data_IF_710530758301
#
_entry.id   IF_710530758301
#
_cell.length_a   1.000
_cell.length_b   1.000
_cell.length_c   1.000
_cell.angle_alpha   90.00
_cell.angle_beta   90.00
_cell.angle_gamma   90.00
#
_symmetry.space_group_name_H-M   'P 1'
#
loop_
_entity.id
_entity.type
_entity.pdbx_description
1 polymer ?
#
# COMPACT_ATOMS: atom_id res chain seq x y z
N UNK A 1 39.94 14.43 -18.32
CA UNK A 1 38.22 14.87 -17.37
C UNK A 1 36.85 14.51 -18.31
N UNK A 2 36.70 14.48 -19.40
CA UNK A 2 35.69 14.32 -20.29
C UNK A 2 34.87 12.24 -20.24
N UNK A 3 35.84 11.91 -19.75
CA UNK A 3 35.08 10.60 -19.70
C UNK A 3 34.42 10.03 -18.30
N UNK A 4 34.85 11.11 -17.30
CA UNK A 4 34.66 10.60 -15.53
C UNK A 4 32.65 11.04 -15.85
N UNK A 5 32.59 12.32 -17.01
CA UNK A 5 31.26 13.22 -16.67
C UNK A 5 30.35 12.09 -17.59
N UNK A 6 30.32 11.16 -18.71
CA UNK A 6 29.58 10.38 -19.37
C UNK A 6 29.17 9.08 -18.68
N UNK A 7 29.84 8.25 -17.69
CA UNK A 7 29.99 6.93 -16.33
C UNK A 7 28.86 7.66 -15.81
N UNK A 8 29.11 8.95 -14.95
CA UNK A 8 28.09 9.59 -14.35
C UNK A 8 26.59 9.93 -14.74
N UNK A 9 26.46 9.99 -16.12
CA UNK A 9 25.38 10.09 -16.80
C UNK A 9 24.42 9.13 -17.00
N UNK A 10 25.53 8.08 -17.17
CA UNK A 10 25.04 6.77 -18.05
C UNK A 10 24.55 6.13 -16.52
N UNK A 11 25.20 6.12 -15.22
CA UNK A 11 24.51 5.67 -13.86
C UNK A 11 23.19 6.44 -13.54
N UNK A 12 22.99 7.66 -13.89
CA UNK A 12 21.39 8.57 -13.72
C UNK A 12 20.76 8.04 -14.71
N UNK A 13 20.94 7.62 -16.30
CA UNK A 13 20.15 7.04 -17.10
C UNK A 13 19.80 5.78 -16.77
N UNK A 14 20.42 5.01 -15.88
CA UNK A 14 19.82 3.60 -15.31
C UNK A 14 18.50 3.85 -14.02
N UNK A 15 18.30 5.04 -14.22
CA UNK A 15 17.30 5.28 -12.87
C UNK A 15 16.59 4.68 -14.55
N UNK A 16 15.46 3.90 -14.66
CA UNK A 16 14.55 3.16 -15.44
C UNK A 16 13.40 3.93 -14.11
N UNK A 17 13.35 5.38 -14.20
CA UNK A 17 12.07 5.45 -13.79
C UNK A 17 10.88 4.12 -13.99
N UNK A 18 10.53 3.64 -13.44
CA UNK A 18 9.68 2.52 -13.02
C UNK A 18 8.43 3.22 -13.46
N UNK A 19 8.09 2.88 -14.94
CA UNK A 19 6.26 3.15 -15.31
C UNK A 19 6.19 1.88 -15.32
N UNK A 20 6.32 0.65 -14.21
CA UNK A 20 5.55 -0.63 -14.41
C UNK A 20 4.27 -0.21 -14.52
N UNK A 21 4.22 -1.53 -15.59
CA UNK A 21 2.78 -1.26 -15.96
C UNK A 21 1.77 -2.33 -14.89
N UNK A 22 0.99 -2.23 -14.31
CA UNK A 22 0.57 -2.47 -12.87
C UNK A 22 -0.95 -3.60 -13.65
N UNK A 23 -0.66 -4.73 -13.39
CA UNK A 23 -1.13 -5.98 -14.01
C UNK A 23 -2.36 -6.17 -13.06
N UNK A 24 -3.84 -5.88 -13.36
CA UNK A 24 -5.02 -7.01 -12.54
C UNK A 24 -5.57 -7.99 -12.82
N UNK A 25 -5.60 -9.14 -12.20
CA UNK A 25 -5.96 -10.72 -12.68
C UNK A 25 -7.38 -10.64 -12.61
N UNK A 26 -7.88 -10.62 -13.37
CA UNK A 26 -9.30 -10.71 -13.70
C UNK A 26 -9.72 -12.38 -12.66
N UNK A 27 -10.37 -12.81 -11.98
CA UNK A 27 -10.82 -13.75 -11.16
C UNK A 27 -10.92 -14.94 -11.68
N UNK A 28 -11.40 -15.16 -12.69
CA UNK A 28 -11.54 -15.78 -13.74
C UNK A 28 -10.10 -16.73 -14.97
N UNK A 29 -9.35 -15.75 -14.22
CA UNK A 29 -8.34 -16.16 -14.91
C UNK A 29 -7.22 -17.01 -14.10
N UNK A 30 -6.20 -17.73 -15.22
CA UNK A 30 -5.40 -18.93 -14.86
C UNK A 30 -4.34 -18.47 -13.62
N UNK A 31 -3.69 -18.62 -12.64
CA UNK A 31 -3.06 -17.80 -11.67
C UNK A 31 -1.52 -18.54 -12.44
N UNK A 32 -1.56 -19.53 -12.60
CA UNK A 32 0.35 -20.07 -13.23
C UNK A 32 0.52 -19.35 -14.81
N UNK A 33 -1.01 -19.28 -15.80
CA UNK A 33 -0.16 -17.99 -16.65
C UNK A 33 -0.36 -16.94 -16.36
N UNK A 34 -0.98 -16.21 -15.18
CA UNK A 34 -0.56 -15.10 -14.72
C UNK A 34 0.95 -15.09 -14.20
N UNK A 35 1.48 -15.67 -13.51
CA UNK A 35 2.43 -15.81 -12.47
C UNK A 35 3.92 -15.60 -13.83
N UNK A 36 3.18 -16.60 -14.67
CA UNK A 36 4.19 -17.17 -15.94
C UNK A 36 4.52 -15.67 -16.65
N UNK A 37 3.32 -14.97 -16.84
CA UNK A 37 3.17 -13.45 -17.87
C UNK A 37 4.37 -12.88 -17.25
N UNK A 38 4.06 -12.53 -15.95
CA UNK A 38 5.01 -11.46 -15.22
C UNK A 38 6.10 -11.64 -15.15
N UNK A 39 6.85 -13.09 -14.86
CA UNK A 39 8.26 -13.50 -15.18
C UNK A 39 8.83 -13.03 -16.41
N UNK A 40 7.96 -13.24 -17.57
CA UNK A 40 8.49 -12.74 -18.95
C UNK A 40 8.28 -11.74 -19.58
N UNK A 41 7.45 -10.79 -18.47
CA UNK A 41 7.65 -9.44 -18.88
C UNK A 41 7.56 -8.86 -16.98
N UNK A 42 9.03 -8.61 -17.34
CA UNK A 42 9.46 -7.72 -15.65
C UNK A 42 9.06 -6.31 -15.91
N UNK A 43 8.97 -5.66 -16.89
CA UNK A 43 8.25 -4.25 -16.78
C UNK A 43 6.54 -4.00 -16.30
N UNK A 44 6.31 -5.67 -15.69
CA UNK A 44 5.36 -5.35 -15.41
C UNK A 44 5.20 -5.88 -14.08
N UNK A 45 4.48 -5.03 -12.68
CA UNK A 45 4.28 -6.03 -11.86
C UNK A 45 2.79 -5.99 -11.39
N UNK A 46 2.68 -6.89 -10.18
CA UNK A 46 1.31 -7.27 -10.09
C UNK A 46 0.43 -6.25 -9.11
N UNK A 47 -0.85 -6.54 -8.83
CA UNK A 47 -1.25 -5.20 -7.99
C UNK A 47 -0.77 -5.57 -6.42
N UNK A 48 -0.91 -6.80 -6.07
CA UNK A 48 -0.57 -6.78 -4.86
C UNK A 48 0.84 -6.28 -4.58
N UNK A 49 1.73 -6.79 -5.57
CA UNK A 49 2.86 -5.57 -5.50
C UNK A 49 3.46 -4.24 -5.45
N UNK A 50 2.54 -4.00 -6.37
CA UNK A 50 2.35 -2.89 -6.62
C UNK A 50 1.78 -1.89 -5.16
N UNK A 51 0.75 -2.16 -4.33
CA UNK A 51 0.31 -1.98 -3.12
C UNK A 51 1.94 -1.96 -2.02
N UNK A 52 1.90 -3.09 -1.99
CA UNK A 52 3.10 -3.38 -0.92
C UNK A 52 4.22 -2.03 -1.51
N UNK A 53 4.94 -2.31 -2.91
CA UNK A 53 5.75 -1.08 -2.83
C UNK A 53 5.34 0.57 -2.44
N UNK A 54 3.98 0.64 -2.46
CA UNK A 54 3.43 2.43 -2.14
C UNK A 54 3.64 2.40 -0.60
N UNK A 55 3.16 1.48 0.26
CA UNK A 55 3.65 1.15 1.68
C UNK A 55 4.92 1.46 1.94
N UNK A 56 6.00 0.68 1.26
CA UNK A 56 7.58 1.20 1.60
C UNK A 56 7.90 2.91 2.20
N UNK A 57 7.01 3.95 1.61
CA UNK A 57 7.13 5.26 1.81
C UNK A 57 6.34 5.96 2.47
N UNK A 58 6.55 6.40 3.79
CA UNK A 58 5.47 7.53 4.51
C UNK A 58 6.09 8.76 4.87
N UNK A 59 6.94 9.63 4.00
CA UNK A 59 7.32 10.89 4.01
C UNK A 59 7.15 11.85 5.34
N UNK A 60 5.48 11.59 5.47
CA UNK A 60 4.97 12.79 7.04
C UNK A 60 5.55 11.83 8.11
N UNK A 61 4.91 10.56 7.94
CA UNK A 61 5.61 9.58 9.23
C UNK A 61 6.71 9.37 9.66
N UNK A 62 7.83 9.46 8.36
CA UNK A 62 9.41 9.57 8.60
C UNK A 62 10.00 10.82 9.10
N UNK A 63 9.19 11.91 8.70
CA UNK A 63 9.84 12.94 9.43
C UNK A 63 8.97 13.49 10.76
N UNK A 64 8.37 12.95 10.90
CA UNK A 64 7.73 12.89 12.45
C UNK A 64 8.80 12.53 13.23
N UNK A 65 9.05 10.74 12.94
CA UNK A 65 9.85 10.29 13.77
C UNK A 65 11.44 10.76 13.92
N UNK A 66 12.22 11.55 12.53
CA UNK A 66 13.01 11.65 12.91
C UNK A 66 13.04 13.21 13.79
N UNK A 67 11.90 14.01 14.13
CA UNK A 67 11.66 14.79 15.25
C UNK A 67 11.56 14.33 16.69
N UNK A 68 11.40 13.30 16.51
CA UNK A 68 11.47 12.59 18.20
C UNK A 68 12.57 12.21 18.30
N UNK A 69 13.77 11.64 17.10
CA UNK A 69 15.11 11.36 17.25
C UNK A 69 16.25 12.71 17.68
N UNK A 70 15.37 13.63 16.97
CA UNK A 70 16.25 15.09 17.66
C UNK A 70 15.84 15.84 18.92
N UNK A 71 14.66 15.25 19.55
CA UNK A 71 14.13 15.94 21.00
C UNK A 71 14.53 14.94 21.64
N UNK A 72 14.81 14.03 21.66
CA UNK A 72 15.61 12.50 22.82
C UNK A 72 15.17 12.71 23.90
N UNK A 73 15.76 14.33 24.27
CA UNK A 73 14.91 14.24 25.99
C UNK A 73 13.86 15.40 26.25
N UNK A 74 13.33 15.17 25.39
CA UNK A 74 11.84 15.61 25.63
C UNK A 74 11.07 15.04 26.67
N UNK A 75 9.82 15.79 27.20
CA UNK A 75 9.32 14.75 28.82
C UNK A 75 8.74 13.75 28.06
N UNK A 76 8.78 12.41 28.68
CA UNK A 76 8.27 11.51 28.38
C UNK A 76 7.07 10.80 27.92
N UNK A 77 5.75 12.13 28.50
CA UNK A 77 4.66 12.43 27.81
C UNK A 77 4.76 13.11 26.50
N UNK A 78 5.40 14.10 26.01
CA UNK A 78 5.86 14.20 24.67
C UNK A 78 6.26 13.44 23.98
N UNK A 79 6.82 12.21 24.46
CA UNK A 79 7.50 11.20 23.40
C UNK A 79 6.61 10.33 23.13
N UNK A 80 5.98 9.69 24.52
CA UNK A 80 4.89 8.89 24.42
C UNK A 80 3.47 9.51 23.36
N UNK A 81 2.87 10.36 23.37
CA UNK A 81 1.61 10.97 22.64
C UNK A 81 2.43 11.30 21.14
N UNK A 82 4.01 11.25 21.06
CA UNK A 82 4.31 11.51 19.17
C UNK A 82 4.27 9.98 18.83
N UNK A 83 4.55 9.42 19.78
CA UNK A 83 4.40 7.69 19.15
C UNK A 83 3.48 7.25 18.43
N UNK A 84 2.05 7.37 19.99
CA UNK A 84 1.05 7.22 19.56
C UNK A 84 0.36 7.98 18.70
N UNK A 85 0.82 9.24 17.95
CA UNK A 85 0.24 9.84 16.68
C UNK A 85 0.50 9.24 15.60
N UNK A 86 2.27 8.62 15.42
CA UNK A 86 2.65 8.12 14.40
C UNK A 86 2.30 6.71 14.09
N UNK A 87 2.10 5.94 15.15
CA UNK A 87 1.02 4.35 15.01
C UNK A 87 -0.32 4.61 14.38
N UNK A 88 -0.77 6.10 14.55
CA UNK A 88 -2.41 6.08 13.84
C UNK A 88 -2.15 6.69 12.76
N UNK A 89 -1.20 7.61 12.27
CA UNK A 89 -0.85 7.56 11.07
C UNK A 89 -1.65 7.29 9.79
N UNK A 90 -1.00 5.83 9.77
CA UNK A 90 -0.92 4.49 8.63
C UNK A 90 -0.02 3.54 9.02
N UNK A 91 0.55 2.84 8.49
CA UNK A 91 1.23 1.90 8.20
C UNK A 91 2.83 1.94 8.28
N UNK A 92 3.55 1.37 9.35
CA UNK A 92 5.35 1.61 9.31
C UNK A 92 5.53 0.99 7.95
N UNK A 93 6.51 2.48 7.26
CA UNK A 93 7.52 1.73 6.32
C UNK A 93 8.64 1.22 7.21
N UNK A 94 9.27 -0.21 6.15
CA UNK A 94 10.77 -0.88 6.88
C UNK A 94 11.83 0.33 7.22
N UNK A 95 11.81 1.62 6.83
CA UNK A 95 12.81 2.69 7.35
C UNK A 95 12.25 2.94 8.61
N UNK A 96 10.94 3.27 8.79
CA UNK A 96 9.93 3.94 9.83
C UNK A 96 10.26 2.21 10.91
N UNK A 97 10.06 1.13 10.67
CA UNK A 97 10.15 -0.16 11.75
C UNK A 97 11.88 0.05 12.15
N UNK A 98 12.66 -0.01 11.53
CA UNK A 98 14.32 0.43 11.98
C UNK A 98 14.43 1.36 12.69
N UNK A 99 13.73 2.21 12.47
CA UNK A 99 13.93 3.30 13.17
C UNK A 99 13.91 3.68 14.47
N UNK A 100 12.24 2.94 14.85
CA UNK A 100 11.74 2.86 15.85
C UNK A 100 11.84 1.35 16.65
N UNK A 101 12.96 0.50 16.07
CA UNK A 101 13.64 -0.37 16.99
C UNK A 101 14.52 -0.09 17.31
N UNK A 102 15.50 1.20 16.58
CA UNK A 102 16.66 1.66 17.50
C UNK A 102 16.33 2.79 18.78
N UNK A 103 15.19 3.39 18.13
CA UNK A 103 14.71 4.68 18.88
C UNK A 103 14.26 4.04 20.18
N UNK A 104 13.21 2.69 20.27
CA UNK A 104 12.67 2.37 21.62
C UNK A 104 13.40 1.86 22.36
N UNK A 105 14.41 1.56 21.80
CA UNK A 105 15.78 0.43 22.54
C UNK A 105 16.29 1.29 23.30
N UNK A 106 17.08 2.77 22.75
CA UNK A 106 17.33 3.82 23.51
C UNK A 106 16.58 4.38 24.09
N UNK A 107 15.43 4.47 23.89
CA UNK A 107 14.24 5.03 25.08
C UNK A 107 14.15 4.35 26.21
N UNK A 108 14.09 2.99 26.27
CA UNK A 108 14.34 2.12 27.45
C UNK A 108 15.23 2.22 28.08
N UNK A 109 16.34 2.72 27.39
CA UNK A 109 17.78 3.11 28.58
C UNK A 109 17.20 4.07 29.26
N UNK A 110 16.72 4.82 29.24
CA UNK A 110 16.69 6.26 29.80
C UNK A 110 15.65 5.89 31.06
N UNK A 111 16.20 6.14 32.41
CA UNK A 111 15.43 5.94 33.86
C UNK A 111 14.24 6.46 33.94
N UNK A 112 13.67 7.47 33.60
CA UNK A 112 11.87 8.17 33.35
C UNK A 112 10.83 7.10 32.23
N UNK A 113 11.79 6.42 31.26
CA UNK A 113 11.28 6.09 30.33
C UNK A 113 11.03 4.19 30.20
N UNK A 114 12.41 3.62 30.97
CA UNK A 114 12.88 2.92 31.28
C UNK A 114 11.40 1.26 31.15
N UNK A 115 10.01 1.79 32.16
CA UNK A 115 9.13 0.89 32.22
C UNK A 115 7.60 1.91 32.10
N UNK A 116 7.73 2.57 30.44
CA UNK A 116 6.68 3.19 29.97
C UNK A 116 6.46 2.14 29.35
N UNK A 117 4.93 2.00 29.20
CA UNK A 117 4.10 0.78 28.59
C UNK A 117 4.35 1.15 26.94
N UNK A 118 3.90 2.09 26.60
CA UNK A 118 4.29 2.54 24.61
C UNK A 118 4.81 2.35 24.70
N UNK A 119 6.25 2.89 24.90
CA UNK A 119 7.23 2.73 24.57
C UNK A 119 7.87 0.95 24.03
N UNK A 120 7.60 0.24 25.43
CA UNK A 120 7.70 -1.40 25.63
C UNK A 120 7.12 -2.04 24.34
N UNK A 121 5.76 -1.77 24.18
CA UNK A 121 4.81 -1.99 22.94
C UNK A 121 5.21 -1.41 21.81
N UNK A 122 5.82 -0.37 21.66
CA UNK A 122 6.45 -0.02 20.25
C UNK A 122 7.72 -1.19 20.14
N UNK A 123 8.29 -1.40 20.73
CA UNK A 123 9.61 -1.74 20.86
C UNK A 123 9.32 -3.49 20.71
N UNK A 124 8.35 -3.92 21.37
CA UNK A 124 7.98 -5.56 20.80
C UNK A 124 7.05 -5.39 19.65
N UNK A 125 6.34 -4.60 19.37
CA UNK A 125 5.89 -4.06 17.98
C UNK A 125 6.77 -4.63 16.76
N UNK A 126 8.04 -3.62 17.12
CA UNK A 126 9.05 -3.27 15.42
C UNK A 126 9.87 -5.02 15.95
N UNK A 127 10.25 -5.40 17.15
CA UNK A 127 11.13 -6.64 17.14
C UNK A 127 10.24 -8.01 16.59
N UNK A 128 8.90 -7.64 16.80
CA UNK A 128 8.20 -9.10 16.16
C UNK A 128 8.25 -8.92 14.46
N UNK A 129 8.27 -7.86 14.03
CA UNK A 129 8.27 -7.31 12.44
C UNK A 129 9.07 -7.78 12.11
N UNK A 130 10.51 -7.31 13.07
CA UNK A 130 11.91 -7.57 12.14
C UNK A 130 12.58 -9.09 12.46
N UNK A 131 11.41 -9.74 12.52
CA UNK A 131 11.72 -11.52 13.02
C UNK A 131 12.45 -11.48 13.94
N UNK A 132 12.66 -10.59 14.95
CA UNK A 132 13.35 -10.60 16.09
C UNK A 132 12.82 -11.23 17.59
N UNK A 133 13.79 -12.03 18.22
CA UNK A 133 12.97 -12.86 19.81
C UNK A 133 12.69 -11.59 20.46
N UNK A 134 11.43 -11.96 20.87
CA UNK A 134 10.34 -11.35 21.67
C UNK A 134 10.88 -11.99 23.51
N UNK A 135 11.90 -11.71 23.85
CA UNK A 135 12.11 -12.64 25.46
C UNK A 135 11.12 -11.75 26.63
N UNK A 136 10.93 -10.45 26.56
CA UNK A 136 10.13 -9.50 27.67
C UNK A 136 8.55 -9.34 26.76
N UNK A 137 8.26 -9.99 25.69
CA UNK A 137 6.62 -9.49 25.16
C UNK A 137 5.57 -10.83 25.42
N UNK A 138 4.68 -10.60 25.31
CA UNK A 138 3.55 -11.76 25.47
C UNK A 138 3.46 -11.55 23.47
N UNK A 139 3.38 -12.84 23.39
CA UNK A 139 3.97 -13.02 21.42
C UNK A 139 2.70 -14.17 21.25
N UNK A 140 2.28 -13.85 19.95
CA UNK A 140 1.70 -15.17 19.54
C UNK A 140 1.87 -15.23 17.77
N UNK A 141 2.11 -16.54 17.62
CA UNK A 141 2.47 -16.72 16.13
C UNK A 141 1.33 -16.79 14.96
N UNK A 142 1.86 -16.21 14.23
CA UNK A 142 1.08 -15.67 12.95
C UNK A 142 0.83 -17.19 12.41
N UNK A 143 -0.39 -17.44 12.02
CA UNK A 143 -0.63 -18.65 11.74
C UNK A 143 -0.89 -18.88 10.27
N UNK A 144 -0.54 -18.59 9.21
CA UNK A 144 -0.75 -18.45 7.59
C UNK A 144 -1.86 -19.67 7.06
N UNK A 145 -1.55 -20.60 7.73
CA UNK A 145 -2.43 -21.83 6.90
C UNK A 145 -3.82 -21.47 7.22
N UNK A 146 -4.15 -20.70 9.10
CA UNK A 146 -5.19 -20.27 9.67
C UNK A 146 -6.31 -19.42 8.68
N UNK A 147 -4.92 -18.58 8.93
CA UNK A 147 -5.79 -17.39 7.59
C UNK A 147 -5.72 -17.60 6.31
N UNK A 148 -4.98 -18.66 5.75
CA UNK A 148 -5.68 -18.73 4.09
C UNK A 148 -6.89 -20.04 4.40
N UNK A 149 -7.08 -20.57 5.59
CA UNK A 149 -8.34 -21.43 5.47
C UNK A 149 -9.62 -20.21 5.71
N UNK A 150 -9.47 -19.28 6.54
CA UNK A 150 -10.26 -18.11 7.08
C UNK A 150 -10.91 -17.33 5.52
N UNK A 151 -9.31 -16.78 4.63
CA UNK A 151 -9.37 -15.99 3.61
C UNK A 151 -8.88 -17.18 2.87
N UNK A 152 -9.22 -17.12 2.05
CA UNK A 152 -8.59 -18.65 0.55
C UNK A 152 -7.97 -17.62 -0.63
N UNK A 153 -8.70 -16.60 -0.52
CA UNK A 153 -8.77 -15.59 -1.94
C UNK A 153 -7.62 -14.90 -1.48
N UNK A 154 -7.33 -14.41 -0.52
CA UNK A 154 -6.10 -13.82 0.24
C UNK A 154 -4.51 -14.36 -0.62
N UNK A 155 -4.13 -13.63 -0.92
CA UNK A 155 -2.30 -14.47 -1.54
C UNK A 155 -1.13 -13.66 -0.05
N UNK A 156 -1.54 -12.65 -0.24
CA UNK A 156 -0.18 -11.87 0.32
C UNK A 156 -1.01 -11.45 1.93
N UNK A 157 -0.35 -11.98 2.57
CA UNK A 157 -0.45 -10.98 4.55
C UNK A 157 0.52 -9.29 4.27
N UNK A 158 -0.16 -8.58 4.32
CA UNK A 158 0.46 -7.45 4.74
C UNK A 158 0.94 -7.10 6.18
N UNK A 159 1.79 -6.86 7.04
CA UNK A 159 1.37 -6.41 7.98
C UNK A 159 2.86 -5.23 8.43
N UNK A 160 1.39 -3.87 8.78
CA UNK A 160 2.45 -2.64 8.13
C UNK A 160 2.68 -2.29 6.92
N UNK A 161 4.17 -2.41 6.71
CA UNK A 161 4.54 -2.73 5.35
C UNK A 161 5.22 -3.97 5.06
N UNK A 162 5.08 -4.75 6.05
CA UNK A 162 6.41 -6.02 5.54
C UNK A 162 5.35 -6.65 4.99
N UNK A 163 5.17 -7.92 3.79
CA UNK A 163 4.76 -8.81 3.10
C UNK A 163 5.29 -10.11 3.63
N UNK A 164 4.08 -10.71 3.71
CA UNK A 164 4.26 -12.40 3.60
C UNK A 164 3.49 -13.10 2.88
N UNK A 165 3.68 -13.85 2.01
CA UNK A 165 3.15 -14.90 0.92
C UNK A 165 3.11 -15.86 1.90
N UNK A 166 1.18 -15.98 1.75
CA UNK A 166 0.86 -16.88 2.58
C UNK A 166 0.67 -18.32 2.04
N UNK A 167 0.85 -18.29 1.01
CA UNK A 167 1.45 -19.99 0.59
C UNK A 167 2.64 -20.36 0.96
N UNK A 168 3.76 -19.44 1.23
CA UNK A 168 5.12 -19.87 2.06
C UNK A 168 4.84 -19.89 3.53
N UNK A 169 5.13 -21.27 4.50
CA UNK A 169 5.01 -21.71 5.47
C UNK A 169 6.24 -20.74 6.31
N UNK A 170 6.26 -19.70 6.10
CA UNK A 170 6.75 -18.73 7.02
C UNK A 170 6.63 -19.12 8.38
N UNK A 171 7.20 -18.39 9.46
CA UNK A 171 7.08 -18.92 11.35
C UNK A 171 7.26 -17.03 11.29
N UNK A 172 6.28 -16.65 11.89
CA UNK A 172 5.89 -14.94 12.15
C UNK A 172 5.61 -14.83 13.70
N UNK A 173 6.67 -14.50 14.25
CA UNK A 173 5.85 -14.44 15.96
C UNK A 173 5.66 -12.87 16.30
N UNK A 174 4.60 -12.47 17.02
CA UNK A 174 3.98 -10.45 17.05
C UNK A 174 3.85 -10.74 18.18
N UNK A 175 3.81 -9.75 18.92
CA UNK A 175 3.25 -8.97 19.79
C UNK A 175 2.03 -9.23 19.98
N UNK A 176 1.43 -9.90 21.19
CA UNK A 176 -0.14 -9.74 21.31
C UNK A 176 -0.77 -8.52 22.06
N UNK A 177 0.10 -7.51 22.26
CA UNK A 177 -0.87 -6.62 23.21
C UNK A 177 -0.68 -4.93 21.92
N UNK A 178 0.40 -5.75 20.47
CA UNK A 178 0.79 -4.37 19.60
C UNK A 178 -0.63 -4.17 18.88
N UNK A 179 -0.88 -3.14 18.61
CA UNK A 179 -1.89 -3.02 17.30
C UNK A 179 -1.01 -2.45 16.28
N UNK A 180 -1.50 -3.74 14.96
CA UNK A 180 -1.18 -3.37 13.60
C UNK A 180 -1.70 -3.04 12.71
N UNK A 181 -1.50 -2.61 11.60
CA UNK A 181 -2.16 -2.49 9.92
C UNK A 181 -1.89 -3.49 9.18
N UNK A 182 -3.07 -4.44 9.40
CA UNK A 182 -2.85 -5.23 8.50
C UNK A 182 -3.42 -5.16 6.97
N UNK A 183 -3.58 -5.86 6.14
CA UNK A 183 -4.04 -5.84 4.63
C UNK A 183 -3.37 -7.13 4.13
N UNK A 184 -4.81 -7.57 3.66
CA UNK A 184 -4.86 -8.99 3.02
C UNK A 184 -4.84 -8.36 1.33
N UNK A 185 -4.10 -8.99 0.54
CA UNK A 185 -3.71 -8.72 -0.62
C UNK A 185 -4.02 -9.81 -1.53
N UNK A 186 -4.98 -9.48 -2.22
CA UNK A 186 -4.72 -10.06 -3.95
C UNK A 186 -4.87 -9.85 -5.18
N UNK A 187 -4.32 -10.47 -6.19
CA UNK A 187 -4.23 -9.71 -7.60
C UNK A 187 -5.72 -9.88 -8.28
N UNK A 188 -6.61 -10.53 -7.40
CA UNK A 188 -7.83 -10.53 -8.09
C UNK A 188 -9.10 -9.54 -7.24
N UNK A 189 -8.76 -9.42 -6.10
CA UNK A 189 -9.96 -9.15 -5.16
C UNK A 189 -9.42 -7.42 -4.81
N UNK A 190 -10.06 -6.68 -4.21
CA UNK A 190 -10.07 -5.39 -3.58
C UNK A 190 -8.68 -5.69 -2.24
N UNK A 191 -8.40 -4.59 -2.10
CA UNK A 191 -7.27 -4.80 -0.72
C UNK A 191 -8.49 -5.05 0.41
N UNK A 192 -8.39 -6.24 1.63
CA UNK A 192 -8.65 -5.76 2.86
C UNK A 192 -8.01 -5.28 3.91
N UNK A 193 -8.33 -4.02 4.21
CA UNK A 193 -7.69 -3.02 5.61
C UNK A 193 -8.07 -3.90 6.68
N UNK A 194 -6.81 -4.25 7.87
CA UNK A 194 -7.95 -4.14 9.54
C UNK A 194 -6.58 -3.31 10.15
N UNK A 195 -6.48 -2.42 11.32
CA UNK A 195 -6.09 -1.98 12.35
C UNK A 195 -6.88 -2.94 13.78
N UNK A 196 -5.85 -3.61 14.40
CA UNK A 196 -6.16 -4.35 16.01
C UNK A 196 -5.11 -5.08 15.78
N UNK A 197 -5.34 -5.76 16.60
CA UNK A 197 -4.41 -7.00 17.33
C UNK A 197 -4.86 -8.39 16.31
N UNK A 198 -3.79 -8.77 16.37
CA UNK A 198 -3.79 -10.51 15.70
C UNK A 198 -5.01 -10.93 15.70
N UNK A 199 -5.44 -11.25 17.20
CA UNK A 199 -6.38 -12.18 17.54
C UNK A 199 -7.22 -11.51 17.16
N UNK A 200 -7.94 -10.10 17.32
CA UNK A 200 -8.71 -9.43 16.73
C UNK A 200 -9.02 -9.76 15.17
N UNK A 201 -7.84 -9.21 14.67
CA UNK A 201 -7.89 -9.51 13.25
C UNK A 201 -8.67 -11.12 12.88
N UNK A 202 -8.36 -12.64 13.63
CA UNK A 202 -8.85 -13.38 13.51
C UNK A 202 -10.01 -13.94 13.74
N UNK A 203 -10.69 -13.18 14.66
CA UNK A 203 -12.27 -12.97 15.13
C UNK A 203 -13.27 -12.14 13.91
N UNK A 204 -12.46 -11.63 13.07
CA UNK A 204 -13.13 -10.87 12.08
C UNK A 204 -13.48 -11.67 10.83
N UNK A 205 -14.24 -11.52 9.92
CA UNK A 205 -15.55 -12.11 8.81
C UNK A 205 -15.50 -10.98 7.76
N UNK A 206 -14.53 -11.03 6.65
CA UNK A 206 -14.45 -10.12 5.70
C UNK A 206 -14.49 -10.49 4.52
N UNK A 207 -15.45 -9.94 3.49
CA UNK A 207 -15.74 -10.39 2.38
C UNK A 207 -15.02 -9.69 1.20
N UNK A 208 -14.25 -10.64 0.46
CA UNK A 208 -13.44 -10.08 -0.90
C UNK A 208 -14.46 -10.24 -1.88
N UNK A 209 -14.43 -8.38 -2.29
CA UNK A 209 -14.94 -7.80 -3.48
C UNK A 209 -14.19 -7.92 -4.81
N UNK A 210 -14.66 -8.94 -6.14
CA UNK A 210 -13.75 -8.75 -7.38
C UNK A 210 -13.47 -7.35 -7.50
N UNK A 211 -12.23 -6.96 -8.00
CA UNK A 211 -11.90 -6.09 -9.00
C UNK A 211 -12.42 -5.96 -10.04
N UNK A 212 -12.54 -6.87 -10.73
CA UNK A 212 -13.29 -7.11 -12.30
C UNK A 212 -13.96 -8.29 -12.13
N UNK A 213 -15.55 -7.75 -12.78
CA UNK A 213 -16.28 -8.36 -13.12
C UNK A 213 -16.68 -8.79 -14.55
N UNK A 214 -16.82 -10.31 -14.98
CA UNK A 214 -17.14 -10.39 -16.54
C UNK A 214 -15.68 -10.83 -17.23
N UNK A 215 -15.33 -11.00 -18.53
CA UNK A 215 -14.56 -11.79 -19.14
C UNK A 215 -13.82 -10.44 -20.08
N UNK A 216 -12.94 -11.21 -20.93
CA UNK A 216 -12.02 -10.60 -22.08
C UNK A 216 -12.53 -9.69 -22.94
N UNK A 217 -14.47 -10.56 -23.84
CA UNK A 217 -15.42 -9.42 -24.35
C UNK A 217 -16.17 -8.88 -24.14
N UNK A 218 -15.89 -8.48 -22.84
CA UNK A 218 -17.20 -7.49 -21.94
C UNK A 218 -16.89 -7.24 -20.41
N UNK A 219 -16.27 -6.65 -19.81
CA UNK A 219 -16.09 -6.17 -18.13
C UNK A 219 -16.56 -5.06 -17.35
N UNK A 220 -16.64 -5.33 -16.14
CA UNK A 220 -16.93 -4.37 -15.21
C UNK A 220 -15.34 -3.93 -14.07
N UNK A 221 -15.36 -3.21 -13.81
CA UNK A 221 -14.39 -2.80 -12.82
C UNK A 221 -14.66 -1.91 -11.60
N UNK A 222 -14.30 -2.15 -10.65
CA UNK A 222 -14.46 -1.68 -9.28
C UNK A 222 -13.02 -1.80 -8.25
N UNK A 223 -12.12 -0.69 -9.31
CA UNK A 223 -11.04 -0.90 -8.59
C UNK A 223 -10.90 0.85 -8.03
N UNK A 224 -10.21 1.14 -6.61
CA UNK A 224 -10.49 2.21 -5.53
C UNK A 224 -9.08 2.88 -6.13
N UNK A 225 -7.80 2.54 -6.80
CA UNK A 225 -6.82 3.08 -6.80
C UNK A 225 -6.96 4.11 -8.30
N UNK A 226 -7.47 4.86 -8.08
CA UNK A 226 -7.60 5.81 -9.31
C UNK A 226 -6.53 6.05 -10.26
N UNK A 227 -4.94 5.09 -9.97
CA UNK A 227 -4.14 5.46 -10.26
C UNK A 227 -4.17 4.43 -11.75
N UNK A 228 -4.55 2.77 -10.84
CA UNK A 228 -4.25 1.87 -11.41
C UNK A 228 -5.60 2.22 -12.30
N UNK A 229 -6.84 2.55 -11.74
CA UNK A 229 -8.14 2.51 -12.38
C UNK A 229 -8.06 3.13 -14.34
N UNK A 230 -7.09 4.20 -14.30
CA UNK A 230 -6.71 4.72 -15.08
C UNK A 230 -5.62 4.51 -16.41
N UNK A 231 -4.72 3.90 -15.62
CA UNK A 231 -3.34 3.53 -16.69
C UNK A 231 -3.25 1.59 -16.34
N UNK A 232 -3.76 1.30 -15.67
CA UNK A 232 -3.63 -0.31 -15.36
C UNK A 232 -3.87 -1.34 -16.46
N UNK A 233 -3.49 -2.34 -16.24
CA UNK A 233 -3.88 -3.51 -17.49
C UNK A 233 -4.66 -4.44 -16.55
N UNK A 234 -5.78 -4.79 -17.34
CA UNK A 234 -6.44 -6.18 -16.59
C UNK A 234 -5.86 -7.74 -17.75
N UNK A 235 -5.53 -8.39 -16.90
CA UNK A 235 -5.33 -9.93 -17.26
C UNK A 235 -6.29 -10.84 -17.15
N UNK A 236 -6.60 -11.06 -18.19
CA UNK A 236 -7.75 -12.26 -18.47
C UNK A 236 -7.15 -13.65 -18.94
N UNK A 237 -5.96 -13.70 -19.99
CA UNK A 237 -5.26 -14.52 -20.15
C UNK A 237 -3.81 -14.08 -20.99
N UNK A 238 -2.94 -14.64 -21.25
CA UNK A 238 -1.59 -14.12 -22.16
C UNK A 238 -2.15 -13.47 -23.65
N UNK A 239 -3.41 -14.02 -23.88
CA UNK A 239 -3.66 -12.99 -25.32
C UNK A 239 -4.91 -12.11 -25.20
N UNK A 240 -5.06 -12.05 -23.82
CA UNK A 240 -6.34 -11.41 -23.53
C UNK A 240 -5.78 -10.03 -22.43
N UNK A 241 -5.41 -8.70 -22.63
CA UNK A 241 -4.98 -7.80 -22.19
C UNK A 241 -5.96 -6.84 -22.60
N UNK A 242 -6.29 -6.03 -21.26
CA UNK A 242 -7.35 -4.65 -21.60
C UNK A 242 -7.05 -3.94 -20.51
N UNK A 243 -7.26 -2.57 -21.12
CA UNK A 243 -7.55 -1.60 -20.03
C UNK A 243 -8.07 -1.65 -18.97
N UNK A 244 -7.45 -1.42 -17.65
CA UNK A 244 -8.31 -1.00 -16.77
C UNK A 244 -9.29 -0.23 -16.36
N UNK A 245 -9.26 1.08 -17.39
CA UNK A 245 -10.41 1.68 -17.46
C UNK A 245 -11.10 1.17 -18.57
N UNK A 246 -12.60 0.57 -18.13
CA UNK A 246 -13.73 0.29 -18.75
C UNK A 246 -14.07 1.50 -19.28
N UNK A 247 -14.43 1.76 -20.45
CA UNK A 247 -15.63 3.02 -20.60
C UNK A 247 -17.14 1.88 -19.67
N UNK A 248 -17.74 2.48 -19.81
CA UNK A 248 -19.10 1.89 -18.83
C UNK A 248 -19.39 1.43 -19.61
N UNK A 249 -20.45 0.10 -19.89
CA UNK A 249 -21.01 -0.40 -20.48
C UNK A 249 -22.52 -0.21 -20.66
N UNK A 250 -22.59 0.62 -21.95
CA UNK A 250 -23.97 1.23 -22.05
C UNK A 250 -24.16 2.43 -21.18
N UNK A 251 -24.80 3.84 -21.61
CA UNK A 251 -25.03 5.17 -21.24
C UNK A 251 -23.51 6.04 -22.19
N UNK A 252 -23.97 6.87 -22.77
CA UNK A 252 -22.50 7.97 -23.14
C UNK A 252 -21.58 8.75 -22.01
N UNK A 253 -20.78 8.51 -21.80
CA UNK A 253 -19.33 9.22 -21.15
C UNK A 253 -20.27 11.00 -20.52
N UNK A 254 -21.01 11.05 -21.28
CA UNK A 254 -21.94 12.57 -20.34
C UNK A 254 -23.32 11.59 -19.18
N UNK A 255 -23.39 10.59 -19.64
CA UNK A 255 -24.56 10.17 -18.48
C UNK A 255 -24.01 9.64 -17.38
N UNK A 256 -22.60 8.59 -17.33
CA UNK A 256 -22.07 8.57 -16.57
C UNK A 256 -21.66 9.45 -15.15
N UNK A 257 -20.97 10.61 -15.97
CA UNK A 257 -20.56 12.26 -15.43
C UNK A 257 -21.96 12.82 -14.55
N UNK A 258 -22.73 12.70 -14.97
CA UNK A 258 -24.26 13.11 -14.65
C UNK A 258 -24.41 12.15 -13.17
N UNK A 259 -24.41 10.92 -13.29
CA UNK A 259 -24.48 9.96 -12.17
C UNK A 259 -23.56 10.01 -10.96
N UNK A 260 -22.41 10.24 -11.10
CA UNK A 260 -21.66 9.82 -10.22
C UNK A 260 -20.83 11.09 -9.81
N UNK A 261 -21.20 12.47 -10.85
CA UNK A 261 -20.60 14.05 -10.32
C UNK A 261 -19.06 13.88 -9.58
N UNK A 262 -18.57 13.33 -11.00
CA UNK A 262 -16.69 13.04 -10.47
C UNK A 262 -16.13 13.95 -11.33
N UNK A 263 -15.65 14.53 -11.06
CA UNK A 263 -14.52 15.76 -11.52
C UNK A 263 -13.52 14.81 -12.16
N UNK A 264 -13.26 14.60 -13.39
CA UNK A 264 -12.41 13.93 -14.37
C UNK A 264 -11.13 15.17 -14.30
N UNK A 265 -9.81 14.62 -14.06
CA UNK A 265 -8.51 14.97 -14.55
C UNK A 265 -7.42 14.20 -14.29
N UNK A 266 -7.07 13.88 -15.68
CA UNK A 266 -5.63 14.26 -15.93
C UNK A 266 -5.99 14.88 -17.13
N UNK A 267 -4.82 16.00 -17.02
CA UNK A 267 -4.50 16.78 -18.64
C UNK A 267 -6.03 17.18 -19.18
N UNK A 268 -5.65 18.86 -18.63
CA UNK A 268 -6.38 19.84 -19.63
C UNK A 268 -7.87 20.39 -19.31
N UNK A 269 -8.42 20.05 -18.63
CA UNK A 269 -9.76 20.11 -19.26
C UNK A 269 -10.95 20.43 -17.29
N UNK A 270 -11.27 21.56 -17.25
CA UNK A 270 -11.86 22.50 -16.09
C UNK A 270 -13.17 22.57 -16.65
N UNK A 271 -14.01 21.74 -16.00
CA UNK A 271 -15.71 21.99 -15.55
C UNK A 271 -15.97 22.76 -15.09
N UNK A 272 -16.30 23.93 -15.39
CA UNK A 272 -16.91 25.05 -14.21
C UNK A 272 -18.56 25.23 -14.76
N UNK A 273 -19.28 24.24 -13.50
CA UNK A 273 -20.59 24.31 -14.08
C UNK A 273 -21.34 23.30 -14.88
N UNK A 274 -22.39 23.37 -14.92
CA UNK A 274 -23.00 22.31 -15.52
C UNK A 274 -23.45 22.21 -16.91
N UNK A 275 -22.50 22.78 -17.85
CA UNK A 275 -22.59 23.82 -19.38
C UNK A 275 -21.87 23.56 -20.31
N UNK A 276 -20.43 23.36 -19.57
CA UNK A 276 -19.52 23.37 -20.94
C UNK A 276 -17.94 23.09 -20.17
N UNK A 277 -17.67 22.06 -21.50
CA UNK A 277 -16.02 21.41 -21.18
C UNK A 277 -15.34 22.52 -21.95
N UNK A 278 -14.08 22.55 -21.64
CA UNK A 278 -12.84 23.26 -22.35
C UNK A 278 -11.65 22.84 -22.57
N UNK A 279 -11.02 22.59 -23.38
CA UNK A 279 -9.73 22.09 -24.11
C UNK A 279 -8.75 23.15 -23.55
N UNK A 280 -7.82 23.29 -22.46
CA UNK A 280 -6.39 24.02 -22.70
C UNK A 280 -5.83 23.83 -23.86
N UNK A 281 -5.99 24.06 -24.73
CA UNK A 281 -4.73 24.69 -25.55
C UNK A 281 -4.21 26.02 -25.72
N UNK A 282 -3.33 26.29 -24.74
CA UNK A 282 -2.50 27.43 -24.90
C UNK A 282 -2.72 29.03 -24.45
N UNK A 283 -3.43 29.22 -23.23
CA UNK A 283 -3.51 30.27 -22.65
C UNK A 283 -3.88 30.75 -21.46
N UNK A 284 -3.13 31.43 -20.44
CA UNK A 284 -4.43 32.43 -18.95
C UNK A 284 -4.99 32.52 -18.54
N UNK A 285 -5.59 31.57 -17.49
CA UNK A 285 -6.92 32.09 -17.31
C UNK A 285 -6.42 33.38 -16.39
N UNK A 286 -7.50 34.25 -15.91
CA UNK A 286 -7.90 35.24 -15.19
C UNK A 286 -9.07 34.83 -14.35
N UNK A 287 -9.79 34.40 -13.37
CA UNK A 287 -10.99 34.35 -12.73
C UNK A 287 -11.63 35.79 -11.91
N UNK A 288 -11.96 36.39 -12.37
CA UNK A 288 -13.25 37.44 -12.03
C UNK A 288 -14.17 37.04 -11.08
N UNK A 289 -14.16 37.20 -9.79
CA UNK A 289 -15.37 36.78 -9.06
C UNK A 289 -16.22 37.77 -9.61
N UNK A 290 -17.92 37.37 -9.42
CA UNK A 290 -18.84 38.41 -8.73
C UNK A 290 -18.48 39.40 -7.93
#
# INVERSE_FOLDING_TARGET
MKQILLTFMISLLAVKAFASGVLIQAAGSSQTEFDSFLKEHPENVSFSQYLVQRLQTNPRQEEELYRIGENLEASPKNISDSLRLIQKSGPLSLNSVNFLYDLSSKLMERSDLKNNFDIKTVNCKVRGLLGMHLEKCSKVRVDFIAINRQWPTAQTLVIESTAYPISTANSLEVSIEAVYEFQLLSDTHQAVNFRGTYNQLMQQHFVFVPMVEGNCKGYATSIDDFNIQSSGTLFFSKDCLKPANAPPAGNRFSEWLSENKAWIYPVGIILIGSAAAYGLKDKKIVVEKP
#
